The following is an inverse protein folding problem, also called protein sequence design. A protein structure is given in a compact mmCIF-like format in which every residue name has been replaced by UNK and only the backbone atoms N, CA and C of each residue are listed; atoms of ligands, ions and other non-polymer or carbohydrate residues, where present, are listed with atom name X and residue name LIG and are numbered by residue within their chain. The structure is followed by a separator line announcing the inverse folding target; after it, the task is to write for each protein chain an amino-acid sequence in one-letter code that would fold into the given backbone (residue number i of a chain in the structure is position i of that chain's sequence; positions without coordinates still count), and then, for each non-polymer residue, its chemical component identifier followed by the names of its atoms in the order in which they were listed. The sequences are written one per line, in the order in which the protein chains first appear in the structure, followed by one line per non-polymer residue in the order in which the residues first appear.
data_IF_950302537016
#
_entry.id   IF_950302537016
#
_cell.length_a   1.000
_cell.length_b   1.000
_cell.length_c   1.000
_cell.angle_alpha   90.00
_cell.angle_beta   90.00
_cell.angle_gamma   90.00
#
_symmetry.space_group_name_H-M   'P 1'
#
loop_
_entity.id
_entity.type
_entity.pdbx_description
1 polymer ?
#
# COMPACT_ATOMS: atom_id res chain seq x y z
N UNK A 1 -58.71 -36.76 24.24
CA UNK A 1 -58.27 -36.04 24.68
C UNK A 1 -56.89 -35.86 25.70
N UNK A 2 -55.46 -35.83 25.03
CA UNK A 2 -54.72 -35.36 26.04
C UNK A 2 -53.33 -34.74 25.45
N UNK A 3 -52.71 -33.79 25.71
CA UNK A 3 -52.07 -32.34 25.11
C UNK A 3 -50.48 -32.88 24.76
N UNK A 4 -50.62 -31.99 23.44
CA UNK A 4 -48.92 -31.95 22.85
C UNK A 4 -48.56 -31.01 23.75
N UNK A 5 -47.54 -31.36 24.14
CA UNK A 5 -46.14 -30.42 24.90
C UNK A 5 -45.47 -29.53 23.57
N UNK A 6 -45.00 -28.59 23.54
CA UNK A 6 -44.46 -27.95 22.50
C UNK A 6 -43.27 -27.76 23.92
N UNK A 7 -42.36 -28.00 23.56
CA UNK A 7 -41.24 -28.01 23.72
C UNK A 7 -40.32 -26.23 23.50
N UNK A 8 -40.18 -25.43 24.57
CA UNK A 8 -39.40 -24.22 24.14
C UNK A 8 -38.63 -23.48 23.52
N UNK A 9 -38.13 -23.06 22.79
CA UNK A 9 -37.51 -22.04 22.28
C UNK A 9 -36.45 -21.68 23.37
N UNK A 10 -35.21 -22.47 23.27
CA UNK A 10 -33.71 -22.45 23.77
C UNK A 10 -33.75 -20.66 23.53
N UNK A 11 -33.65 -19.92 24.54
CA UNK A 11 -33.15 -18.88 24.55
C UNK A 11 -31.49 -18.62 24.20
N UNK A 12 -31.03 -17.61 23.43
CA UNK A 12 -29.15 -17.53 24.10
C UNK A 12 -28.94 -17.13 25.12
N UNK A 13 -28.75 -17.69 26.21
CA UNK A 13 -28.45 -16.66 27.26
C UNK A 13 -27.22 -15.65 26.51
N UNK A 14 -27.32 -14.22 26.69
CA UNK A 14 -25.90 -13.87 26.42
C UNK A 14 -25.02 -13.83 27.44
N UNK A 15 -23.77 -13.85 27.06
CA UNK A 15 -22.75 -14.41 28.52
C UNK A 15 -21.76 -12.49 28.45
N UNK A 16 -22.35 -12.50 30.15
CA UNK A 16 -21.91 -10.50 30.24
C UNK A 16 -20.81 -10.78 29.69
N UNK A 17 -20.28 -11.26 30.20
CA UNK A 17 -18.32 -11.59 29.89
C UNK A 17 -17.79 -12.16 28.62
N UNK A 18 -18.03 -12.14 27.60
CA UNK A 18 -18.00 -12.22 26.34
C UNK A 18 -17.92 -10.68 25.73
N UNK A 19 -19.29 -10.01 26.04
CA UNK A 19 -19.17 -8.89 25.82
C UNK A 19 -18.00 -7.56 26.11
N UNK A 20 -17.92 -7.90 27.68
CA UNK A 20 -16.60 -7.19 28.17
C UNK A 20 -15.53 -7.43 27.54
N UNK A 21 -15.16 -8.71 26.97
CA UNK A 21 -14.18 -8.69 26.03
C UNK A 21 -14.13 -7.72 25.37
N UNK A 22 -15.11 -8.40 24.39
CA UNK A 22 -15.34 -7.24 23.27
C UNK A 22 -15.19 -6.44 23.03
N UNK A 23 -15.58 -5.60 23.93
CA UNK A 23 -15.97 -4.19 24.27
C UNK A 23 -14.20 -3.81 24.33
N UNK A 24 -13.59 -4.65 25.79
CA UNK A 24 -12.04 -4.27 25.74
C UNK A 24 -10.88 -4.13 24.26
N UNK A 25 -11.29 -5.07 23.82
CA UNK A 25 -10.99 -4.99 22.37
C UNK A 25 -11.14 -3.95 21.43
N UNK A 26 -12.21 -3.61 21.10
CA UNK A 26 -12.89 -2.78 20.79
C UNK A 26 -12.21 -1.31 20.91
N UNK A 27 -12.14 -1.26 22.55
CA UNK A 27 -11.57 0.17 22.75
C UNK A 27 -10.05 0.26 22.92
N UNK A 28 -9.73 -0.95 22.86
CA UNK A 28 -7.98 -0.91 22.78
C UNK A 28 -7.67 -0.93 21.32
N UNK A 29 -8.49 -1.60 20.40
CA UNK A 29 -7.95 -1.35 18.86
C UNK A 29 -8.22 0.42 18.36
N UNK A 30 -9.25 0.66 18.86
CA UNK A 30 -9.56 2.05 18.58
C UNK A 30 -8.26 3.07 19.31
N UNK A 31 -8.12 2.71 20.50
CA UNK A 31 -6.82 3.30 21.45
C UNK A 31 -6.25 3.55 20.48
N UNK A 32 -5.22 2.26 19.94
CA UNK A 32 -4.20 2.11 19.27
C UNK A 32 -4.37 2.68 17.95
N UNK A 33 -5.41 2.94 17.03
CA UNK A 33 -5.31 3.82 16.35
C UNK A 33 -5.30 5.25 16.12
N UNK A 34 -6.00 5.27 16.96
CA UNK A 34 -5.78 6.86 17.30
C UNK A 34 -4.43 7.29 17.67
N UNK A 35 -3.84 6.17 18.08
CA UNK A 35 -2.36 6.92 18.62
C UNK A 35 -1.09 6.67 17.68
N UNK A 36 -1.58 5.94 16.43
CA UNK A 36 -0.92 6.16 15.21
C UNK A 36 -0.86 7.49 14.27
N UNK A 37 -1.71 8.37 14.60
CA UNK A 37 -1.32 9.64 14.32
C UNK A 37 -0.38 10.43 14.41
N UNK A 38 0.24 10.61 12.76
CA UNK A 38 1.06 11.45 12.44
C UNK A 38 1.21 12.78 11.40
N UNK A 39 1.87 13.65 10.87
CA UNK A 39 1.80 14.44 10.36
C UNK A 39 2.96 14.06 8.70
N UNK A 40 2.10 14.38 7.64
CA UNK A 40 3.17 13.58 6.33
C UNK A 40 3.78 14.82 6.57
N UNK A 41 5.36 14.78 6.95
CA UNK A 41 6.60 16.13 6.56
C UNK A 41 6.45 16.84 5.07
N UNK A 42 5.94 15.82 3.87
CA UNK A 42 5.72 16.04 2.18
C UNK A 42 4.24 16.92 2.05
N UNK A 43 3.45 16.15 2.36
CA UNK A 43 2.13 16.59 1.86
C UNK A 43 1.62 17.65 3.04
N UNK A 44 1.70 17.35 4.13
CA UNK A 44 1.85 18.50 5.13
C UNK A 44 -0.04 17.67 6.32
N UNK A 45 -0.55 16.56 5.29
CA UNK A 45 -1.96 16.21 6.01
C UNK A 45 -1.61 15.44 7.33
N UNK A 46 -2.28 15.35 7.85
CA UNK A 46 -2.56 14.35 9.17
C UNK A 46 -3.15 13.10 8.68
N UNK A 47 -2.45 12.40 9.12
CA UNK A 47 -2.63 10.76 8.83
C UNK A 47 -2.10 9.99 9.81
N UNK A 48 -2.79 8.32 9.51
CA UNK A 48 -3.05 7.61 10.55
C UNK A 48 -2.05 6.29 10.44
N UNK A 49 -0.37 6.44 10.67
CA UNK A 49 0.17 5.22 10.15
C UNK A 49 0.90 4.48 10.96
N UNK A 50 0.38 3.08 11.06
CA UNK A 50 0.80 2.08 12.05
C UNK A 50 2.66 1.29 11.84
N UNK A 51 3.52 2.10 11.05
CA UNK A 51 4.77 1.64 10.88
C UNK A 51 5.81 3.08 10.78
N UNK A 52 7.11 2.63 11.09
CA UNK A 52 7.91 3.73 11.00
C UNK A 52 7.76 3.52 9.57
N UNK A 53 9.15 4.60 9.44
CA UNK A 53 9.00 4.73 7.41
C UNK A 53 10.61 3.79 7.33
N UNK A 54 10.95 3.60 8.40
CA UNK A 54 12.41 2.57 8.28
C UNK A 54 12.02 1.09 8.15
N UNK A 55 10.53 0.48 8.68
CA UNK A 55 9.68 -0.24 8.64
C UNK A 55 8.93 -0.32 7.14
N UNK A 56 8.51 0.66 6.86
CA UNK A 56 8.12 0.65 5.43
C UNK A 56 8.88 0.25 4.57
N UNK A 57 10.03 0.77 4.50
CA UNK A 57 11.70 0.80 3.48
C UNK A 57 11.87 -0.92 3.56
N UNK A 58 11.44 -1.36 4.75
CA UNK A 58 12.45 -2.97 5.50
C UNK A 58 11.21 -3.82 4.53
N UNK A 59 10.01 -3.30 4.81
CA UNK A 59 8.79 -4.23 3.97
C UNK A 59 8.29 -4.12 2.89
N UNK A 60 8.60 -3.13 1.93
CA UNK A 60 8.72 -3.09 0.53
C UNK A 60 9.88 -3.60 -0.08
N UNK A 61 11.35 -3.75 0.10
CA UNK A 61 12.36 -4.37 -0.35
C UNK A 61 12.04 -5.83 0.38
N UNK A 62 11.27 -6.03 1.37
CA UNK A 62 11.30 -7.73 1.47
C UNK A 62 10.11 -8.11 1.22
N UNK A 63 8.80 -7.15 0.56
CA UNK A 63 8.22 -7.69 -0.72
C UNK A 63 8.34 -7.74 -2.07
N UNK A 64 8.70 -6.70 -2.61
CA UNK A 64 9.51 -6.65 -3.93
C UNK A 64 9.41 -7.80 -4.51
N UNK A 65 10.62 -9.29 -4.27
CA UNK A 65 10.73 -10.41 -4.68
C UNK A 65 10.32 -11.18 -5.03
N UNK A 66 8.74 -11.17 -4.16
CA UNK A 66 7.49 -11.94 -4.20
C UNK A 66 6.61 -11.34 -5.29
N UNK A 67 6.77 -9.68 -5.68
CA UNK A 67 5.73 -9.52 -6.15
C UNK A 67 6.35 -9.62 -7.93
N UNK A 68 7.57 -9.43 -7.82
CA UNK A 68 8.52 -9.23 -8.97
C UNK A 68 8.16 -10.84 -9.77
N UNK A 69 8.01 -12.33 -8.60
CA UNK A 69 7.46 -13.49 -8.90
C UNK A 69 6.75 -13.49 -10.03
N UNK A 70 5.53 -12.80 -8.87
CA UNK A 70 3.87 -13.29 -9.21
C UNK A 70 3.37 -12.32 -10.28
N UNK A 71 4.21 -11.47 -10.75
CA UNK A 71 4.21 -11.24 -12.20
C UNK A 71 5.20 -11.07 -13.33
N UNK A 72 5.43 -12.58 -13.55
CA UNK A 72 6.33 -13.04 -14.55
C UNK A 72 7.83 -12.56 -14.04
N UNK A 73 8.09 -12.04 -13.66
CA UNK A 73 9.27 -11.32 -13.26
C UNK A 73 9.73 -10.22 -13.79
N UNK A 74 11.38 -9.94 -13.76
CA UNK A 74 11.55 -8.19 -14.40
C UNK A 74 11.51 -8.99 -15.80
N UNK A 75 11.08 -7.46 -17.12
CA UNK A 75 11.07 -7.72 -18.09
C UNK A 75 12.08 -8.28 -18.86
N UNK A 76 12.56 -8.97 -19.87
CA UNK A 76 14.09 -8.63 -20.09
C UNK A 76 14.35 -8.02 -21.54
N UNK A 77 13.97 -6.85 -21.78
CA UNK A 77 14.03 -5.71 -22.45
C UNK A 77 14.98 -4.48 -21.50
N UNK A 78 16.45 -4.37 -21.62
CA UNK A 78 16.89 -3.51 -20.77
C UNK A 78 16.70 -2.06 -21.50
N UNK A 79 16.97 -1.77 -22.67
CA UNK A 79 16.38 -0.65 -23.13
C UNK A 79 14.93 -0.01 -22.79
N UNK A 80 13.93 -1.01 -22.61
CA UNK A 80 12.41 -0.32 -22.07
C UNK A 80 12.84 -0.14 -20.17
N UNK A 81 13.16 -1.10 -19.59
CA UNK A 81 13.97 -0.54 -18.15
C UNK A 81 14.70 0.65 -17.75
N UNK A 82 15.71 0.95 -19.01
CA UNK A 82 16.26 1.55 -18.79
C UNK A 82 15.50 3.51 -19.29
N UNK A 83 14.70 3.04 -20.06
CA UNK A 83 13.64 4.06 -20.09
C UNK A 83 12.44 4.51 -18.95
N UNK A 84 12.30 3.28 -18.52
CA UNK A 84 11.35 3.50 -16.83
C UNK A 84 11.96 4.44 -16.38
N UNK A 85 13.51 3.81 -15.82
CA UNK A 85 14.22 4.03 -14.54
C UNK A 85 14.91 5.80 -14.94
N UNK A 86 14.52 6.61 -16.52
CA UNK A 86 15.30 7.66 -16.95
C UNK A 86 13.65 8.20 -16.90
N UNK A 87 12.68 8.02 -16.54
CA UNK A 87 11.37 8.27 -16.58
C UNK A 87 11.01 8.71 -14.78
N UNK A 88 11.15 7.83 -14.63
CA UNK A 88 10.93 8.09 -12.89
C UNK A 88 12.40 8.99 -12.15
N UNK A 89 13.27 8.72 -12.65
CA UNK A 89 14.19 9.58 -12.18
C UNK A 89 14.05 11.14 -12.40
N UNK A 90 13.36 11.45 -13.20
CA UNK A 90 13.36 12.28 -13.68
C UNK A 90 12.11 13.15 -12.94
N UNK A 91 11.14 12.65 -12.33
CA UNK A 91 9.99 12.78 -11.53
C UNK A 91 10.66 12.99 -10.12
N UNK A 92 11.33 12.10 -9.56
CA UNK A 92 11.93 11.49 -8.36
C UNK A 92 12.84 12.65 -7.81
N UNK A 93 13.47 13.01 -8.86
CA UNK A 93 14.56 14.02 -8.37
C UNK A 93 14.11 15.32 -8.22
N UNK A 94 12.87 15.57 -9.30
CA UNK A 94 12.62 17.08 -9.52
C UNK A 94 11.36 17.15 -9.06
N UNK A 95 10.80 16.75 -7.78
CA UNK A 95 9.24 16.18 -6.97
C UNK A 95 9.82 15.83 -5.47
N UNK A 96 8.69 16.64 -4.51
CA UNK A 96 8.89 16.34 -3.00
C UNK A 96 9.43 15.00 -2.89
N UNK A 97 9.42 13.94 -3.86
CA UNK A 97 10.16 12.88 -3.37
C UNK A 97 11.64 12.84 -3.24
N UNK A 98 12.53 13.62 -3.74
CA UNK A 98 14.06 13.67 -3.36
C UNK A 98 14.18 14.42 -2.01
N UNK A 99 13.15 14.57 -1.19
CA UNK A 99 13.26 14.92 0.16
C UNK A 99 13.18 14.06 1.51
N UNK A 100 12.99 12.54 0.63
CA UNK A 100 12.45 11.81 1.68
C UNK A 100 14.06 10.35 1.58
N UNK A 101 13.53 9.76 2.73
CA UNK A 101 14.71 9.15 2.73
C UNK A 101 14.04 7.87 2.19
N UNK A 102 13.11 7.34 1.55
CA UNK A 102 12.48 6.43 0.70
C UNK A 102 13.72 5.89 -0.47
N UNK A 103 14.18 4.46 -0.74
CA UNK A 103 14.87 3.85 -1.59
C UNK A 103 13.95 3.93 -2.82
N UNK A 104 13.36 4.62 -3.79
CA UNK A 104 12.69 4.61 -4.90
C UNK A 104 13.39 3.81 -5.69
N UNK A 105 12.66 2.69 -6.47
CA UNK A 105 13.12 1.66 -7.55
C UNK A 105 11.89 1.78 -8.62
N UNK A 106 11.84 1.78 -9.71
CA UNK A 106 10.90 1.50 -10.66
C UNK A 106 11.07 -0.06 -11.25
N UNK A 107 10.36 -0.59 -11.59
CA UNK A 107 10.54 -2.04 -11.85
C UNK A 107 9.73 -2.14 -13.05
N UNK A 108 9.67 -2.51 -14.30
CA UNK A 108 9.27 -3.22 -15.51
C UNK A 108 8.93 -4.53 -15.47
N UNK A 109 7.90 -5.07 -14.84
CA UNK A 109 7.56 -6.80 -15.16
C UNK A 109 7.34 -7.24 -16.23
N UNK A 110 7.32 -8.76 -16.53
CA UNK A 110 7.36 -9.06 -17.55
C UNK A 110 5.73 -9.38 -17.87
N UNK A 111 5.02 -9.18 -17.30
CA UNK A 111 3.30 -9.58 -17.21
C UNK A 111 3.05 -8.90 -18.07
N UNK A 112 2.73 -10.30 -19.36
CA UNK A 112 1.95 -9.36 -20.53
C UNK A 112 0.42 -9.18 -20.44
N UNK A 113 -0.30 -9.88 -19.85
CA UNK A 113 -1.56 -9.74 -19.54
C UNK A 113 -2.20 -8.90 -18.47
N UNK A 114 -1.64 -8.51 -17.60
CA UNK A 114 -2.36 -7.75 -16.19
C UNK A 114 -1.89 -6.33 -16.66
N UNK A 115 -2.83 -5.35 -16.65
CA UNK A 115 -2.67 -4.10 -16.96
C UNK A 115 -2.51 -3.24 -15.68
N UNK A 116 -1.84 -3.32 -15.21
CA UNK A 116 -1.64 -2.69 -13.75
C UNK A 116 -0.32 -1.91 -13.70
N UNK A 117 -0.24 -0.61 -12.52
CA UNK A 117 1.03 -0.52 -11.93
C UNK A 117 0.48 -0.43 -10.46
N UNK A 118 1.66 -0.52 -9.96
CA UNK A 118 1.28 -0.24 -8.08
C UNK A 118 2.76 0.14 -7.61
N UNK A 119 2.71 0.78 -6.50
CA UNK A 119 3.78 0.80 -5.66
C UNK A 119 3.66 -0.20 -4.03
N UNK A 120 4.57 -0.06 -3.48
CA UNK A 120 4.87 -0.74 -2.40
C UNK A 120 4.93 0.02 -1.42
N UNK A 121 5.15 0.26 0.15
CA UNK A 121 5.39 0.62 0.93
C UNK A 121 6.83 1.18 0.51
N UNK A 122 7.58 2.62 1.52
CA UNK A 122 8.54 2.92 1.55
C UNK A 122 9.64 3.29 -0.22
N UNK A 123 9.24 2.48 -1.19
CA UNK A 123 9.70 3.78 -3.05
C UNK A 123 9.71 2.39 -4.49
N UNK A 124 9.15 1.25 -3.88
CA UNK A 124 9.72 0.40 -4.91
C UNK A 124 8.13 0.02 -5.28
N UNK A 125 8.41 0.55 -6.63
CA UNK A 125 7.19 0.77 -7.80
C UNK A 125 7.51 0.54 -8.89
N UNK A 126 6.23 -0.47 -9.81
CA UNK A 126 5.88 -1.44 -10.66
C UNK A 126 5.12 -0.81 -11.69
N UNK A 127 5.71 -1.43 -12.82
CA UNK A 127 4.31 -1.41 -13.63
C UNK A 127 4.73 -2.45 -14.54
N UNK A 128 3.14 -3.56 -15.03
CA UNK A 128 3.76 -4.32 -16.08
C UNK A 128 3.73 -3.91 -17.46
N UNK A 129 4.28 -4.81 -18.27
CA UNK A 129 4.56 -5.27 -19.54
C UNK A 129 3.18 -4.28 -20.54
N UNK A 130 2.01 -5.13 -20.05
CA UNK A 130 0.86 -5.19 -20.50
C UNK A 130 0.28 -3.56 -20.15
N UNK A 131 0.51 -3.05 -19.28
CA UNK A 131 0.09 -1.19 -19.03
C UNK A 131 1.33 -0.64 -20.45
N UNK A 132 2.41 -1.19 -19.99
CA UNK A 132 3.40 -0.20 -20.73
C UNK A 132 3.73 -0.27 -21.98
N UNK A 133 3.13 -1.29 -22.58
CA UNK A 133 3.04 -1.37 -24.15
C UNK A 133 1.92 -0.30 -24.63
N UNK A 134 0.79 -0.08 -23.91
CA UNK A 134 -0.83 1.04 -24.07
C UNK A 134 -0.33 1.64 -23.90
N UNK A 135 1.21 2.34 -23.25
CA UNK A 135 1.30 4.18 -23.14
C UNK A 135 2.10 4.86 -24.51
N UNK A 136 1.10 5.41 -25.85
CA UNK A 136 1.56 6.31 -26.77
C UNK A 136 2.63 7.12 -26.22
N UNK A 137 2.80 7.54 -24.82
CA UNK A 137 3.69 8.82 -25.07
C UNK A 137 4.85 8.61 -23.91
N UNK A 138 6.19 9.27 -23.82
CA UNK A 138 6.79 9.59 -22.26
C UNK A 138 5.75 10.44 -21.48
N UNK A 139 4.92 10.95 -21.30
CA UNK A 139 4.17 11.71 -20.75
C UNK A 139 3.20 11.11 -20.25
N UNK A 140 2.43 10.14 -20.61
CA UNK A 140 1.30 8.86 -20.67
C UNK A 140 2.18 7.91 -19.09
N UNK A 141 3.69 7.72 -19.57
CA UNK A 141 4.32 6.80 -18.38
C UNK A 141 5.00 7.57 -17.13
N UNK A 142 4.98 8.75 -17.15
CA UNK A 142 5.52 10.13 -16.44
C UNK A 142 4.06 10.21 -15.75
N UNK A 143 2.56 10.10 -16.04
CA UNK A 143 1.60 10.17 -15.31
C UNK A 143 1.25 9.17 -14.62
N UNK A 144 1.46 7.82 -15.13
CA UNK A 144 1.08 6.60 -14.27
C UNK A 144 2.22 6.71 -13.06
N UNK A 145 3.31 6.78 -13.60
CA UNK A 145 4.60 6.69 -12.30
C UNK A 145 4.34 8.16 -11.47
N UNK A 146 4.19 9.31 -11.30
CA UNK A 146 3.80 10.51 -10.65
C UNK A 146 2.55 9.93 -9.67
N UNK A 147 1.62 9.62 -10.34
CA UNK A 147 0.40 8.74 -9.60
C UNK A 147 1.02 7.57 -8.54
N UNK A 148 1.71 6.72 -8.69
CA UNK A 148 2.22 5.47 -7.88
C UNK A 148 2.98 6.39 -6.89
N UNK A 149 4.29 7.04 -7.26
CA UNK A 149 4.98 7.99 -6.59
C UNK A 149 4.20 8.94 -5.48
N UNK A 150 2.93 9.25 -6.00
CA UNK A 150 2.05 9.97 -5.25
C UNK A 150 1.80 9.20 -4.02
N UNK A 151 1.23 8.12 -4.06
CA UNK A 151 0.97 6.97 -3.01
C UNK A 151 1.85 6.73 -2.11
N UNK A 152 3.46 6.44 -2.43
CA UNK A 152 4.46 6.37 -1.62
C UNK A 152 4.46 8.02 -0.59
N UNK A 153 4.50 8.90 -1.61
CA UNK A 153 4.42 10.41 -0.55
C UNK A 153 3.68 10.12 0.34
N UNK A 154 2.34 10.23 0.29
CA UNK A 154 0.97 10.37 0.86
C UNK A 154 1.29 8.88 1.87
N UNK A 155 2.06 7.94 1.77
CA UNK A 155 2.32 6.77 2.75
C UNK A 155 0.79 6.24 2.32
N UNK A 156 0.54 6.20 1.87
CA UNK A 156 -1.12 5.47 1.51
C UNK A 156 -1.14 3.95 1.87
N UNK A 157 0.20 3.23 1.34
CA UNK A 157 -0.03 1.48 1.68
C UNK A 157 -0.06 1.81 3.05
N UNK A 158 0.71 2.44 4.30
CA UNK A 158 0.72 2.07 5.78
C UNK A 158 -0.45 2.93 6.59
N UNK A 159 -1.13 4.00 5.49
CA UNK A 159 -2.63 4.42 6.59
C UNK A 159 -3.19 2.88 5.64
N UNK A 160 -3.43 2.65 5.07
CA UNK A 160 -4.26 1.73 4.76
C UNK A 160 -3.87 0.04 5.48
N UNK A 161 -2.67 -0.24 5.56
CA UNK A 161 -2.22 -0.96 7.11
C UNK A 161 -3.13 -0.73 8.21
N UNK A 162 -2.76 0.52 8.82
CA UNK A 162 -3.60 0.92 9.66
C UNK A 162 -4.46 1.09 9.75
N UNK A 163 -5.69 0.95 8.87
CA UNK A 163 -7.22 0.70 8.72
C UNK A 163 -7.51 -0.75 8.67
N UNK A 164 -6.50 -1.38 8.12
CA UNK A 164 -7.07 -2.94 8.63
C UNK A 164 -6.39 -3.17 9.74
N UNK A 165 -5.60 -2.93 10.42
CA UNK A 165 -5.06 -3.10 11.48
C UNK A 165 -6.44 -3.16 12.45
N UNK A 166 -6.97 -1.83 12.62
CA UNK A 166 -8.41 -1.52 13.20
C UNK A 166 -9.47 -2.22 12.71
N UNK A 167 -9.75 -2.93 11.56
CA UNK A 167 -10.66 -3.98 11.23
C UNK A 167 -10.69 -5.10 11.93
N UNK A 168 -8.90 -5.79 12.06
CA UNK A 168 -9.02 -6.75 12.22
C UNK A 168 -8.37 -7.02 14.10
N UNK A 169 -8.22 -6.23 14.49
CA UNK A 169 -8.67 -6.12 15.99
C UNK A 169 -6.95 -6.69 16.33
N UNK A 170 -6.93 -6.94 17.99
CA UNK A 170 -5.62 -7.73 18.18
C UNK A 170 -4.64 -8.27 17.25
N UNK A 171 -5.35 -9.39 16.42
CA UNK A 171 -4.61 -9.88 15.34
C UNK A 171 -3.49 -9.06 14.71
N UNK A 172 -4.38 -7.86 14.02
CA UNK A 172 -3.54 -6.93 12.85
C UNK A 172 -2.31 -6.72 14.07
N UNK A 173 -2.66 -5.94 14.95
CA UNK A 173 -1.83 -5.11 15.93
C UNK A 173 -0.46 -6.08 16.21
N UNK A 174 -0.60 -7.83 16.57
CA UNK A 174 0.28 -8.20 17.11
C UNK A 174 1.27 -8.72 15.95
N UNK A 175 1.13 -8.89 14.68
CA UNK A 175 1.93 -8.83 13.85
C UNK A 175 2.79 -8.05 13.63
N UNK A 176 2.23 -6.84 13.66
CA UNK A 176 3.00 -5.75 13.25
C UNK A 176 3.81 -4.92 14.12
N UNK A 177 3.59 -5.20 15.92
CA UNK A 177 4.79 -5.08 16.87
C UNK A 177 5.51 -6.23 16.66
N UNK A 178 5.53 -7.34 15.87
CA UNK A 178 6.67 -8.31 16.06
C UNK A 178 7.12 -7.92 14.84
N UNK A 179 7.23 -7.08 14.09
CA UNK A 179 7.96 -6.70 12.68
C UNK A 179 9.47 -5.74 13.31
N UNK A 180 10.32 -6.69 13.07
CA UNK A 180 12.03 -6.02 13.26
C UNK A 180 12.44 -5.95 12.41
N UNK A 181 13.13 -4.47 12.05
CA UNK A 181 13.35 -3.93 10.76
C UNK A 181 14.75 -5.05 10.70
N UNK A 182 15.96 -5.01 11.82
CA UNK A 182 16.80 -5.65 11.74
C UNK A 182 17.12 -6.93 11.49
N UNK A 183 16.21 -7.55 11.86
CA UNK A 183 16.19 -9.29 11.56
C UNK A 183 15.54 -9.27 10.51
N UNK A 184 15.74 -9.75 9.29
CA UNK A 184 14.30 -9.99 8.15
C UNK A 184 14.63 -11.42 8.05
N UNK A 185 15.63 -12.40 8.58
CA UNK A 185 15.57 -13.73 8.36
C UNK A 185 14.58 -14.26 9.74
N UNK A 186 14.15 -13.76 10.79
CA UNK A 186 13.40 -14.28 11.75
C UNK A 186 12.48 -15.31 11.47
N UNK A 187 11.99 -15.99 12.11
CA UNK A 187 10.44 -17.08 11.74
C UNK A 187 9.41 -16.26 11.62
N UNK A 188 9.40 -14.98 11.68
CA UNK A 188 8.36 -14.29 11.49
C UNK A 188 7.69 -14.53 9.94
N UNK A 189 8.59 -14.97 8.88
CA UNK A 189 8.41 -15.23 7.30
C UNK A 189 6.71 -15.80 7.18
N UNK A 190 6.01 -16.35 8.24
CA UNK A 190 4.80 -16.40 7.79
C UNK A 190 3.84 -14.97 7.94
N UNK A 191 3.94 -14.21 9.12
CA UNK A 191 3.77 -13.15 9.14
C UNK A 191 3.70 -12.12 8.43
N UNK A 192 5.12 -11.80 7.76
CA UNK A 192 5.36 -10.56 6.92
C UNK A 192 4.68 -11.54 5.72
N UNK A 193 4.65 -13.15 5.50
CA UNK A 193 4.57 -13.71 4.04
C UNK A 193 2.85 -12.98 3.97
N UNK A 194 2.12 -12.92 5.02
CA UNK A 194 0.73 -12.65 5.13
C UNK A 194 0.28 -10.98 4.75
N UNK A 195 1.22 -10.06 5.19
CA UNK A 195 1.39 -8.61 4.73
C UNK A 195 1.54 -9.06 3.39
N UNK A 196 2.55 -9.49 3.10
CA UNK A 196 3.15 -9.32 1.31
C UNK A 196 2.10 -9.35 0.85
N UNK A 197 1.24 -10.59 1.05
CA UNK A 197 -0.01 -11.40 0.20
C UNK A 197 -1.25 -10.42 0.25
N UNK A 198 -0.88 -9.52 1.28
CA UNK A 198 -2.39 -8.54 1.21
C UNK A 198 -1.88 -7.00 0.13
N UNK A 199 -0.71 -6.91 0.19
CA UNK A 199 -0.55 -5.61 -1.33
C UNK A 199 -0.85 -6.32 -2.71
N UNK A 200 -0.83 -7.38 -2.85
CA UNK A 200 -1.69 -8.17 -3.97
C UNK A 200 -3.14 -7.20 -4.00
N UNK A 201 -4.06 -7.16 -3.19
CA UNK A 201 -4.96 -6.89 -3.25
C UNK A 201 -5.37 -5.71 -2.57
N UNK A 202 -4.33 -4.86 -2.27
CA UNK A 202 -4.62 -3.50 -2.11
C UNK A 202 -5.40 -2.51 -2.47
N UNK A 203 -5.75 -2.00 -2.08
CA UNK A 203 -6.83 -0.72 -2.83
C UNK A 203 -7.07 0.60 -1.98
N UNK A 204 -6.84 1.62 -2.33
CA UNK A 204 -6.81 2.82 -2.04
C UNK A 204 -8.53 2.91 -1.57
N UNK A 205 -8.73 4.36 -0.64
CA UNK A 205 -10.03 4.78 -0.73
C UNK A 205 -10.28 6.26 -1.68
N UNK A 206 -11.29 6.34 -2.48
CA UNK A 206 -11.54 7.88 -3.07
C UNK A 206 -10.53 9.25 -2.31
N UNK A 207 -10.21 9.08 -1.28
CA UNK A 207 -9.46 10.69 -1.02
C UNK A 207 -8.06 10.16 -1.12
N UNK A 208 -7.51 9.07 -1.06
CA UNK A 208 -6.35 8.49 -0.90
C UNK A 208 -6.23 8.53 -2.89
N UNK A 209 -7.03 8.14 -3.70
CA UNK A 209 -7.02 8.46 -5.29
C UNK A 209 -6.96 9.37 -5.68
N UNK A 210 -7.48 10.48 -4.66
CA UNK A 210 -7.36 12.06 -5.10
C UNK A 210 -6.52 12.73 -4.60
N UNK A 211 -6.03 12.40 -3.38
CA UNK A 211 -4.58 13.05 -3.12
C UNK A 211 -3.76 12.43 -4.01
N UNK A 212 -3.28 11.57 -4.56
CA UNK A 212 -2.75 10.76 -5.42
C UNK A 212 -2.46 11.20 -6.52
N UNK A 213 -3.78 11.76 -7.07
CA UNK A 213 -3.73 12.30 -8.34
C UNK A 213 -3.56 13.78 -8.57
N UNK A 214 -3.18 14.36 -7.64
CA UNK A 214 -3.33 15.91 -7.39
C UNK A 214 -1.67 16.36 -7.08
N UNK A 215 -1.10 14.98 -6.15
CA UNK A 215 0.38 14.58 -6.60
C UNK A 215 0.87 14.61 -7.38
N UNK A 216 0.45 13.81 -8.46
CA UNK A 216 1.15 13.50 -9.84
C UNK A 216 1.15 14.52 -10.31
N UNK A 217 -0.11 15.60 -10.60
CA UNK A 217 -0.75 16.57 -11.59
C UNK A 217 0.63 17.52 -10.86
N UNK A 218 1.48 17.47 -9.34
CA UNK A 218 2.11 18.65 -9.15
C UNK A 218 3.69 17.75 -9.50
N UNK A 219 3.52 16.65 -9.43
CA UNK A 219 5.14 15.84 -9.74
C UNK A 219 5.20 15.74 -11.20
N UNK A 220 4.41 15.99 -12.35
CA UNK A 220 4.67 15.85 -13.39
C UNK A 220 4.93 17.08 -13.92
N UNK A 221 4.41 18.34 -12.99
CA UNK A 221 4.74 19.79 -13.65
C UNK A 221 6.18 20.21 -13.28
N UNK A 222 6.52 19.67 -12.11
CA UNK A 222 7.35 19.93 -11.35
C UNK A 222 9.16 19.31 -11.89
N UNK A 223 8.31 18.19 -12.63
CA UNK A 223 9.44 17.32 -13.52
C UNK A 223 9.89 17.97 -15.09
N UNK A 224 8.52 18.75 -15.58
CA UNK A 224 8.55 19.05 -16.98
C UNK A 224 7.70 18.62 -17.55
N UNK A 225 6.82 17.86 -17.39
CA UNK A 225 6.28 16.95 -17.87
C UNK A 225 5.00 18.00 -18.59
N UNK A 226 4.09 17.45 -19.15
CA UNK A 226 2.67 18.40 -19.56
C UNK A 226 1.82 17.15 -18.43
N UNK A 227 1.18 17.92 -17.69
CA UNK A 227 0.24 17.13 -16.78
C UNK A 227 -0.96 16.66 -16.83
N UNK A 228 -1.69 17.34 -17.87
CA UNK A 228 -2.77 17.40 -19.03
C UNK A 228 -2.76 15.21 -19.37
N UNK A 229 -1.55 14.47 -19.76
CA UNK A 229 -1.32 13.62 -19.99
C UNK A 229 -1.60 12.22 -18.93
N UNK A 230 -1.93 12.92 -17.88
CA UNK A 230 -3.11 11.71 -16.94
C UNK A 230 -4.28 11.90 -17.18
N UNK A 231 -4.89 12.99 -17.84
CA UNK A 231 -6.27 12.43 -18.15
C UNK A 231 -6.36 11.37 -19.29
N UNK A 232 -5.47 10.27 -20.08
CA UNK A 232 -5.55 8.98 -20.83
C UNK A 232 -5.12 8.32 -20.09
N UNK A 233 -4.37 8.18 -18.96
CA UNK A 233 -4.25 7.40 -17.98
C UNK A 233 -5.20 7.16 -16.48
N UNK A 234 -5.02 7.78 -15.79
CA UNK A 234 -6.07 7.90 -14.61
C UNK A 234 -7.47 7.51 -14.74
#
# INVERSE_FOLDING_TARGET
MYRQRVSSKGGRRFNGGRLLIALAIAAFSIISYCSTRTVNEVTGETQYVAISEEQEIALGLQAAPEMIQQFGGMDPDPEAQAFLDQVCAQIINNSAASNTDWEFECTLLADPQTINAFALPGGQTFITAALFDRLETEGQLAGVMAHEIGHVIARHSAQQMAKQQLTQGLTGAAVMAAYDPNDPNSQRTAQVALMIGQFINMKYGRDDELESDYLGVKFMADAGYDPRAMIGVM
#
